data_IF_135110703361
#
_entry.id   IF_135110703361
#
_cell.length_a   1.000
_cell.length_b   1.000
_cell.length_c   1.000
_cell.angle_alpha   90.00
_cell.angle_beta   90.00
_cell.angle_gamma   90.00
#
_symmetry.space_group_name_H-M   'P 1'
#
loop_
_entity.id
_entity.type
_entity.pdbx_description
1 polymer ?
#
# COMPACT_ATOMS: atom_id res chain seq x y z
N UNK A 1 -22.93 -0.61 -25.71
CA UNK A 1 -21.78 -0.61 -24.11
C UNK A 1 -21.51 1.15 -24.27
N UNK A 2 -22.03 2.24 -23.17
CA UNK A 2 -21.71 3.38 -22.94
C UNK A 2 -20.09 4.15 -23.23
N UNK A 3 -19.89 4.94 -23.50
CA UNK A 3 -18.30 5.89 -23.36
C UNK A 3 -17.73 5.42 -22.10
N UNK A 4 -18.79 5.94 -21.26
CA UNK A 4 -18.63 5.92 -19.87
C UNK A 4 -18.35 4.61 -19.09
N UNK A 5 -19.25 3.59 -19.54
CA UNK A 5 -19.00 2.33 -19.08
C UNK A 5 -17.44 1.60 -19.92
N UNK A 6 -17.05 1.92 -21.31
CA UNK A 6 -16.08 1.65 -21.78
C UNK A 6 -14.63 2.28 -21.12
N UNK A 7 -14.84 3.82 -20.67
CA UNK A 7 -13.93 4.19 -19.96
C UNK A 7 -13.51 3.64 -18.63
N UNK A 8 -14.42 3.41 -17.59
CA UNK A 8 -14.38 2.88 -16.20
C UNK A 8 -13.90 1.91 -16.23
N UNK A 9 -14.51 0.52 -17.01
CA UNK A 9 -13.94 -0.68 -17.51
C UNK A 9 -12.39 -0.65 -17.81
N UNK A 10 -11.93 0.85 -18.81
CA UNK A 10 -10.90 0.73 -18.62
C UNK A 10 -9.82 1.04 -17.87
N UNK A 11 -10.26 1.89 -17.09
CA UNK A 11 -9.65 2.35 -15.58
C UNK A 11 -9.47 1.47 -14.92
N UNK A 12 -10.58 0.48 -14.15
CA UNK A 12 -10.64 -0.65 -13.78
C UNK A 12 -9.65 -1.76 -13.79
N UNK A 13 -9.28 -1.72 -15.05
CA UNK A 13 -8.20 -3.06 -15.76
C UNK A 13 -7.12 -2.60 -15.45
N UNK A 14 -6.95 -0.95 -15.96
CA UNK A 14 -5.29 -0.74 -15.78
C UNK A 14 -5.06 -0.31 -14.31
N UNK A 15 -6.32 -0.39 -13.30
CA UNK A 15 -5.56 -0.50 -11.81
C UNK A 15 -5.18 -1.38 -11.90
N UNK A 16 -6.16 -2.58 -11.82
CA UNK A 16 -5.80 -3.90 -11.68
C UNK A 16 -4.72 -4.47 -12.15
N UNK A 17 -4.44 -4.42 -13.12
CA UNK A 17 -2.97 -4.95 -13.72
C UNK A 17 -1.99 -4.04 -13.50
N UNK A 18 -1.86 -2.86 -13.04
CA UNK A 18 -0.91 -2.02 -12.58
C UNK A 18 -0.41 -2.84 -10.92
N UNK A 19 -1.70 -2.87 -10.52
CA UNK A 19 -1.56 -3.72 -8.81
C UNK A 19 -0.67 -4.53 -9.01
N UNK A 20 -1.31 -5.65 -9.98
CA UNK A 20 -1.54 -7.11 -10.45
C UNK A 20 0.43 -7.19 -10.36
N UNK A 21 0.50 -6.43 -11.32
CA UNK A 21 2.00 -6.35 -11.54
C UNK A 21 3.19 -6.02 -10.58
N UNK A 22 2.77 -5.94 -9.17
CA UNK A 22 3.62 -4.94 -8.37
C UNK A 22 4.21 -6.35 -7.57
N UNK A 23 3.67 -7.56 -7.50
CA UNK A 23 3.97 -8.36 -7.19
C UNK A 23 5.02 -9.44 -7.77
N UNK A 24 5.18 -9.55 -9.16
CA UNK A 24 6.21 -10.45 -9.72
C UNK A 24 7.35 -9.14 -9.64
N UNK A 25 7.17 -7.84 -10.07
CA UNK A 25 8.51 -6.54 -10.27
C UNK A 25 8.98 -6.38 -8.73
N UNK A 26 7.77 -6.37 -7.75
CA UNK A 26 8.83 -7.12 -6.77
C UNK A 26 9.85 -7.56 -5.94
N UNK A 27 9.66 -9.03 -6.50
CA UNK A 27 10.31 -10.30 -6.90
C UNK A 27 11.42 -10.40 -7.47
N UNK A 28 11.22 -9.53 -9.00
CA UNK A 28 12.44 -8.91 -9.75
C UNK A 28 13.15 -7.85 -9.04
N UNK A 29 13.00 -7.58 -8.55
CA UNK A 29 13.86 -6.23 -7.81
C UNK A 29 14.76 -6.81 -6.54
N UNK A 30 13.40 -7.63 -5.53
CA UNK A 30 14.30 -8.10 -4.65
C UNK A 30 15.48 -9.53 -4.58
N UNK A 31 15.02 -10.07 -5.55
CA UNK A 31 16.33 -10.88 -6.43
C UNK A 31 17.24 -10.95 -6.51
N UNK A 32 17.52 -9.32 -7.49
CA UNK A 32 18.79 -8.45 -7.57
C UNK A 32 19.64 -7.88 -6.70
N UNK A 33 19.07 -8.27 -5.28
CA UNK A 33 19.89 -8.09 -4.14
C UNK A 33 19.49 -6.47 -3.32
N UNK A 34 18.42 -6.07 -3.66
CA UNK A 34 17.72 -4.72 -3.08
C UNK A 34 16.95 -4.96 -2.04
N UNK A 35 17.06 -4.23 -0.87
CA UNK A 35 16.53 -4.41 0.03
C UNK A 35 15.24 -3.79 0.64
N UNK A 36 14.40 -3.71 1.37
CA UNK A 36 13.09 -3.25 1.79
C UNK A 36 13.26 -1.94 1.98
N UNK A 37 14.26 -0.98 2.65
CA UNK A 37 13.95 0.03 3.18
C UNK A 37 14.17 1.01 1.91
N UNK A 38 15.46 0.82 1.03
CA UNK A 38 16.07 1.59 -0.24
C UNK A 38 14.52 1.51 -1.23
N UNK A 39 14.06 0.26 -1.64
CA UNK A 39 12.88 0.06 -2.34
C UNK A 39 11.61 0.72 -1.96
N UNK A 40 11.62 0.64 -0.89
CA UNK A 40 10.40 1.66 -0.12
C UNK A 40 10.56 3.41 0.18
N UNK A 41 11.89 3.49 0.23
CA UNK A 41 11.81 5.10 -0.39
C UNK A 41 12.34 5.41 -1.37
N UNK A 42 12.45 4.78 -2.20
CA UNK A 42 13.02 5.04 -3.93
C UNK A 42 11.33 4.97 -4.28
N UNK A 43 10.31 4.23 -3.94
CA UNK A 43 8.77 4.22 -4.11
C UNK A 43 7.91 5.09 -3.97
N UNK A 44 8.55 6.06 -2.73
CA UNK A 44 8.17 7.03 -2.11
C UNK A 44 8.68 8.37 -2.22
N UNK A 45 9.95 8.39 -2.68
CA UNK A 45 9.97 9.32 -3.61
C UNK A 45 9.81 9.77 -4.96
N UNK A 46 9.85 8.55 -5.13
CA UNK A 46 9.18 9.02 -7.05
C UNK A 46 7.66 9.60 -6.56
N UNK A 47 6.73 8.83 -6.12
CA UNK A 47 5.75 8.68 -5.33
C UNK A 47 5.10 10.41 -5.47
N UNK A 48 5.73 11.06 -4.46
CA UNK A 48 5.83 12.24 -4.09
C UNK A 48 6.72 13.30 -4.91
N UNK A 49 7.56 12.94 -6.02
CA UNK A 49 8.10 13.61 -7.16
C UNK A 49 6.41 13.91 -8.35
N UNK A 50 6.18 12.58 -8.26
CA UNK A 50 4.93 12.50 -9.41
C UNK A 50 3.61 13.10 -8.75
N UNK A 51 2.91 13.14 -7.55
CA UNK A 51 2.17 13.69 -6.84
C UNK A 51 2.50 15.23 -6.98
N UNK A 52 3.48 15.65 -6.50
CA UNK A 52 3.97 17.02 -6.69
C UNK A 52 3.98 17.60 -7.80
N UNK A 53 4.50 16.91 -8.97
CA UNK A 53 4.26 17.18 -9.96
C UNK A 53 2.99 17.39 -11.13
N UNK A 54 2.05 16.20 -10.28
CA UNK A 54 0.95 16.51 -11.04
C UNK A 54 -0.33 18.17 -10.13
N UNK A 55 0.44 17.90 -8.94
CA UNK A 55 -0.24 19.40 -8.10
C UNK A 55 -0.08 20.08 -8.86
N UNK A 56 1.41 20.57 -9.55
CA UNK A 56 2.18 21.63 -9.66
C UNK A 56 1.17 22.04 -11.33
N UNK A 57 1.02 21.11 -12.15
CA UNK A 57 0.57 20.81 -13.17
C UNK A 57 -1.10 21.67 -12.88
N UNK A 58 -2.47 21.15 -12.14
CA UNK A 58 -3.32 21.26 -11.90
C UNK A 58 -3.82 23.07 -11.35
N UNK A 59 -2.33 23.05 -10.78
CA UNK A 59 -2.19 24.59 -9.89
C UNK A 59 -1.94 25.87 -10.76
N UNK A 60 -1.66 25.20 -11.99
CA UNK A 60 -1.53 26.31 -13.57
C UNK A 60 -2.18 26.11 -14.44
N UNK A 61 -3.25 25.47 -14.55
CA UNK A 61 -4.07 24.91 -15.04
C UNK A 61 -4.97 26.07 -14.67
N UNK A 62 -5.41 25.90 -13.42
CA UNK A 62 -6.31 26.63 -12.52
C UNK A 62 -6.15 28.12 -12.79
N UNK A 63 -4.85 28.50 -13.00
CA UNK A 63 -4.60 29.97 -12.21
C UNK A 63 -4.37 30.83 -13.97
N UNK A 64 -4.47 29.75 -15.42
CA UNK A 64 -4.53 30.46 -16.31
C UNK A 64 -3.64 30.64 -17.19
N UNK A 65 -2.39 30.17 -16.85
CA UNK A 65 -0.58 30.14 -17.26
C UNK A 65 -0.45 28.54 -17.29
N UNK A 66 -0.16 27.90 -18.24
CA UNK A 66 0.71 27.01 -18.61
C UNK A 66 1.70 26.81 -18.30
N UNK A 67 2.30 27.17 -17.15
CA UNK A 67 3.52 27.36 -16.45
C UNK A 67 3.17 26.41 -15.02
N UNK A 68 4.48 25.17 -14.96
CA UNK A 68 4.84 24.42 -13.92
C UNK A 68 5.69 25.70 -12.76
N UNK A 69 3.99 25.75 -11.81
CA UNK A 69 4.32 26.60 -10.97
C UNK A 69 5.90 25.91 -10.27
N UNK A 70 6.64 26.39 -10.40
CA UNK A 70 7.85 26.34 -8.85
C UNK A 70 7.21 26.20 -7.56
N UNK A 71 6.29 26.98 -7.22
CA UNK A 71 6.41 27.30 -6.29
C UNK A 71 5.33 26.04 -5.06
N UNK A 72 6.06 25.03 -4.41
CA UNK A 72 5.57 24.22 -4.01
C UNK A 72 4.47 24.06 -3.60
N UNK A 73 3.58 22.80 -3.25
CA UNK A 73 1.95 23.08 -3.56
C UNK A 73 2.15 23.42 -1.95
N UNK A 74 1.43 24.10 -1.14
CA UNK A 74 1.48 24.48 -0.10
C UNK A 74 0.40 23.10 0.73
N UNK A 75 1.23 22.60 1.31
CA UNK A 75 0.92 21.29 2.57
C UNK A 75 0.31 22.14 3.85
N UNK A 76 -0.56 21.46 4.22
CA UNK A 76 -1.33 21.48 5.62
C UNK A 76 -0.52 21.02 6.40
N UNK A 77 0.32 22.10 7.06
CA UNK A 77 1.23 21.37 8.41
C UNK A 77 0.85 21.56 9.71
N UNK A 78 -0.69 21.43 9.77
CA UNK A 78 -1.57 21.73 11.30
C UNK A 78 -1.30 20.19 11.37
N UNK A 79 -1.36 20.18 13.11
CA UNK A 79 -0.99 19.16 14.01
C UNK A 79 -1.79 18.36 13.20
N UNK A 80 -3.03 18.18 12.93
CA UNK A 80 -3.99 16.93 12.53
C UNK A 80 -3.89 16.83 11.27
N UNK A 81 -3.20 17.11 10.39
CA UNK A 81 -2.65 16.65 8.80
C UNK A 81 -1.58 16.28 9.02
N UNK A 82 -0.12 16.86 9.91
CA UNK A 82 1.14 16.14 10.56
C UNK A 82 0.52 14.69 10.68
N UNK A 83 -0.42 14.38 11.24
CA UNK A 83 -0.70 12.93 11.79
C UNK A 83 -1.27 12.34 10.98
N UNK A 84 -2.22 12.70 10.01
CA UNK A 84 -2.78 12.18 8.83
C UNK A 84 -1.79 11.76 8.37
N UNK A 85 -0.82 12.09 8.05
CA UNK A 85 0.87 11.93 7.16
C UNK A 85 1.28 10.61 7.34
N UNK A 86 1.89 11.29 8.71
CA UNK A 86 2.36 9.92 9.41
C UNK A 86 1.95 8.64 9.80
N UNK A 87 0.70 8.54 9.79
CA UNK A 87 -0.13 7.53 10.22
C UNK A 87 -0.23 7.14 8.68
N UNK A 88 -0.85 7.44 7.88
CA UNK A 88 -1.06 7.06 6.49
C UNK A 88 0.28 6.38 5.84
N UNK A 89 1.46 6.97 6.09
CA UNK A 89 3.07 6.75 5.71
C UNK A 89 3.21 5.72 6.59
N UNK A 90 3.02 5.51 7.82
CA UNK A 90 3.81 4.48 8.51
C UNK A 90 2.64 2.64 8.13
N UNK A 91 1.32 3.25 8.34
CA UNK A 91 0.25 1.90 8.28
C UNK A 91 0.15 1.96 6.94
N UNK A 92 0.01 2.96 5.79
CA UNK A 92 -0.59 2.93 4.54
C UNK A 92 0.78 2.11 3.22
N UNK A 93 2.00 2.38 4.16
CA UNK A 93 3.60 1.98 3.42
C UNK A 93 4.22 1.52 3.99
N UNK A 94 5.03 2.17 4.88
CA UNK A 94 6.61 2.21 5.31
C UNK A 94 6.45 0.35 5.59
N UNK A 95 5.29 0.37 6.70
CA UNK A 95 5.54 -0.72 7.65
C UNK A 95 4.72 -2.14 6.86
N UNK A 96 3.96 -1.99 6.20
CA UNK A 96 3.11 -3.51 5.18
C UNK A 96 4.39 -3.27 4.24
N UNK A 97 4.85 -2.66 3.47
CA UNK A 97 5.77 -2.94 2.14
C UNK A 97 7.03 -3.12 2.88
N UNK A 98 7.59 -2.88 4.01
CA UNK A 98 8.96 -3.74 4.54
C UNK A 98 8.50 -4.64 5.24
N UNK A 99 7.81 -5.08 5.40
CA UNK A 99 7.49 -6.61 5.83
C UNK A 99 7.12 -7.03 4.13
N UNK A 100 6.33 -7.13 3.47
CA UNK A 100 6.38 -7.61 2.02
C UNK A 100 7.33 -7.98 1.35
N UNK A 101 8.00 -6.75 1.13
CA UNK A 101 9.21 -6.63 0.32
C UNK A 101 10.41 -8.09 1.24
N UNK A 102 10.36 -8.04 2.87
CA UNK A 102 11.31 -9.20 3.62
C UNK A 102 10.62 -10.54 3.25
N UNK A 103 8.92 -10.09 3.11
CA UNK A 103 8.59 -12.02 2.82
C UNK A 103 8.85 -12.25 1.34
N UNK A 104 9.03 -11.75 0.21
CA UNK A 104 8.70 -11.84 -1.02
C UNK A 104 10.52 -12.74 -0.90
N UNK A 105 11.23 -11.86 -0.28
CA UNK A 105 12.70 -12.43 -0.09
C UNK A 105 12.19 -14.29 -0.23
N UNK A 106 11.88 -14.91 0.53
CA UNK A 106 11.71 -15.82 1.28
C UNK A 106 10.44 -17.59 0.40
N UNK A 107 9.48 -15.92 -0.10
CA UNK A 107 8.41 -17.24 -0.51
C UNK A 107 8.04 -16.42 -2.11
N UNK A 108 7.55 -17.59 -2.68
CA UNK A 108 6.99 -17.36 -3.96
C UNK A 108 5.95 -16.37 -3.63
N UNK A 109 5.77 -15.81 -5.17
CA UNK A 109 5.20 -14.36 -5.44
C UNK A 109 3.82 -15.01 -5.84
N UNK A 110 3.35 -16.16 -5.94
CA UNK A 110 1.73 -16.30 -5.69
C UNK A 110 1.22 -17.03 -4.66
N UNK A 111 2.15 -17.04 -3.80
CA UNK A 111 1.80 -17.55 -2.22
C UNK A 111 1.48 -16.01 -1.50
N UNK A 112 2.21 -15.25 -1.84
CA UNK A 112 2.31 -13.80 -1.19
C UNK A 112 0.76 -13.18 -1.74
N UNK A 113 0.22 -13.13 -3.10
CA UNK A 113 -0.59 -12.67 -3.60
C UNK A 113 -1.50 -13.54 -3.18
N UNK A 114 -1.80 -14.54 -2.95
CA UNK A 114 -2.97 -15.03 -1.81
C UNK A 114 -3.05 -14.54 -0.90
N UNK A 115 -1.87 -14.58 -0.18
CA UNK A 115 -2.05 -14.42 1.56
C UNK A 115 -2.50 -12.36 1.43
N UNK A 116 -2.24 -11.78 0.38
CA UNK A 116 -2.81 -10.11 0.41
C UNK A 116 -4.67 -10.35 0.34
N UNK A 117 -4.65 -11.68 -0.74
CA UNK A 117 -6.35 -12.06 -0.66
C UNK A 117 -7.26 -12.00 0.50
N UNK A 118 -6.54 -12.20 2.01
CA UNK A 118 -6.61 -12.13 4.03
C UNK A 118 -7.24 -10.65 4.14
N UNK A 119 -6.36 -9.60 3.05
CA UNK A 119 -6.82 -7.98 3.75
C UNK A 119 -8.66 -8.29 4.38
N UNK A 120 -9.25 -8.44 3.52
CA UNK A 120 -11.31 -8.34 4.16
C UNK A 120 -11.16 -9.41 5.32
N UNK A 121 -10.09 -10.69 5.68
CA UNK A 121 -10.33 -11.28 7.26
C UNK A 121 -9.88 -10.34 8.17
N UNK A 122 -8.69 -9.60 7.84
CA UNK A 122 -8.16 -8.40 8.65
C UNK A 122 -9.37 -7.04 8.92
N UNK A 123 -9.62 -6.65 7.81
CA UNK A 123 -10.56 -5.36 7.90
C UNK A 123 -11.98 -5.48 8.68
N UNK A 124 -12.29 -6.28 8.12
CA UNK A 124 -13.92 -6.72 9.33
C UNK A 124 -14.12 -6.64 10.48
N UNK A 125 -12.70 -7.99 11.05
CA UNK A 125 -12.57 -7.38 12.21
C UNK A 125 -12.23 -6.39 13.06
N UNK A 126 -11.22 -5.65 12.44
CA UNK A 126 -11.02 -4.03 12.78
C UNK A 126 -12.11 -2.76 12.56
N UNK A 127 -13.20 -3.33 11.74
CA UNK A 127 -13.93 -2.24 11.21
C UNK A 127 -15.15 -2.68 12.48
N UNK A 128 -15.57 -3.75 12.84
CA UNK A 128 -16.12 -3.94 14.14
C UNK A 128 -15.44 -3.38 15.71
N UNK A 129 -14.33 -3.43 15.83
CA UNK A 129 -13.94 -2.84 17.06
C UNK A 129 -13.48 -1.55 16.84
N UNK A 130 -13.16 -1.00 16.02
CA UNK A 130 -13.36 0.14 15.58
C UNK A 130 -14.44 1.02 15.81
N UNK A 131 -15.97 -0.17 15.84
CA UNK A 131 -17.31 0.27 15.87
C UNK A 131 -17.48 1.28 14.16
N UNK A 132 -17.31 1.11 13.12
CA UNK A 132 -17.50 1.42 11.90
C UNK A 132 -18.46 0.26 11.26
N UNK A 133 -18.54 -0.84 11.54
CA UNK A 133 -19.20 -1.87 11.28
C UNK A 133 -20.40 -2.15 12.35
N UNK A 134 -21.40 -3.04 12.43
CA UNK A 134 -22.23 -3.90 12.46
C UNK A 134 -21.66 -5.41 12.59
N UNK A 135 -22.48 -6.64 13.64
CA UNK A 135 -21.45 -7.57 13.77
C UNK A 135 -22.81 -8.00 11.79
N UNK A 136 -22.30 -9.05 11.45
CA UNK A 136 -23.16 -8.84 9.95
C UNK A 136 -22.61 -10.93 10.01
N UNK A 137 -23.82 -11.75 9.87
CA UNK A 137 -23.70 -13.33 10.28
C UNK A 137 -23.44 -13.51 8.34
N UNK A 138 -23.92 -13.25 7.45
CA UNK A 138 -23.55 -13.45 6.20
C UNK A 138 -22.16 -12.91 5.68
N UNK A 139 -21.52 -11.50 6.05
CA UNK A 139 -20.42 -11.38 5.88
C UNK A 139 -19.44 -11.72 6.61
N UNK A 140 -19.39 -12.47 8.06
CA UNK A 140 -18.62 -13.75 8.91
C UNK A 140 -18.86 -14.62 7.98
N UNK A 141 -19.88 -15.29 7.52
CA UNK A 141 -19.80 -16.75 7.32
C UNK A 141 -19.11 -16.56 5.49
N UNK A 142 -19.29 -15.72 4.59
CA UNK A 142 -18.58 -15.30 3.45
C UNK A 142 -17.12 -15.60 4.06
N UNK A 143 -16.72 -14.37 4.92
CA UNK A 143 -15.09 -14.37 5.15
C UNK A 143 -14.44 -16.30 5.92
N UNK A 144 -15.05 -16.76 6.20
CA UNK A 144 -15.01 -17.78 6.68
C UNK A 144 -15.06 -18.91 5.74
N UNK A 145 -15.86 -18.73 4.81
CA UNK A 145 -15.74 -19.55 3.14
C UNK A 145 -14.30 -19.41 2.53
N UNK A 146 -14.27 -18.21 2.49
CA UNK A 146 -12.85 -17.00 2.01
C UNK A 146 -11.32 -17.84 2.89
N UNK A 147 -11.43 -18.25 4.34
CA UNK A 147 -10.45 -18.75 5.13
C UNK A 147 -10.21 -19.95 4.35
N UNK A 148 -11.33 -20.78 4.29
CA UNK A 148 -11.14 -21.98 3.80
C UNK A 148 -10.36 -22.32 2.85
N UNK A 149 -11.12 -21.32 1.68
CA UNK A 149 -10.29 -21.43 0.27
C UNK A 149 -8.95 -20.72 0.71
N UNK A 150 -8.27 -19.99 1.43
CA UNK A 150 -6.66 -19.36 1.37
C UNK A 150 -5.86 -21.20 2.05
N UNK A 151 -6.76 -22.02 2.83
CA UNK A 151 -6.31 -22.64 3.73
C UNK A 151 -6.27 -24.15 2.98
N UNK A 152 -7.09 -24.40 1.76
CA UNK A 152 -6.59 -25.02 0.99
C UNK A 152 -5.86 -25.15 -0.60
N UNK A 153 -5.59 -23.67 -0.47
CA UNK A 153 -4.20 -23.38 -1.44
C UNK A 153 -2.89 -23.60 -0.68
N UNK A 154 -2.95 -23.04 0.54
CA UNK A 154 -1.74 -23.11 1.59
C UNK A 154 -1.31 -24.46 2.02
N UNK A 155 -2.57 -25.58 2.47
CA UNK A 155 -2.16 -26.54 2.91
C UNK A 155 -1.48 -27.86 2.06
N UNK A 156 -1.61 -27.75 1.12
CA UNK A 156 -0.98 -28.48 0.25
C UNK A 156 0.58 -28.68 0.55
N UNK A 157 1.15 -29.99 0.89
CA UNK A 157 2.57 -29.43 1.09
C UNK A 157 3.70 -28.83 -0.29
N UNK A 158 3.11 -29.31 -0.86
CA UNK A 158 3.67 -28.87 -2.77
C UNK A 158 3.52 -27.57 -2.83
N UNK A 159 2.87 -26.47 -2.09
CA UNK A 159 2.94 -25.11 -2.41
C UNK A 159 3.61 -24.53 -1.30
N UNK A 160 4.77 -25.17 -1.05
CA UNK A 160 6.13 -24.74 -0.45
C UNK A 160 7.56 -25.89 -0.96
N UNK A 161 8.26 -24.78 -2.00
CA UNK A 161 9.46 -25.42 -2.34
C UNK A 161 10.35 -26.29 -0.80
N UNK A 162 10.25 -25.66 0.40
CA UNK A 162 10.96 -25.80 1.12
C UNK A 162 10.16 -25.32 2.68
N UNK A 163 10.14 -26.34 3.85
CA UNK A 163 9.29 -26.19 4.28
C UNK A 163 9.20 -25.15 5.93
N UNK A 164 11.14 -24.99 5.81
CA UNK A 164 11.48 -23.35 6.24
C UNK A 164 10.57 -22.11 5.96
N UNK A 165 9.93 -22.06 4.68
CA UNK A 165 9.25 -21.24 4.17
C UNK A 165 8.19 -20.55 4.97
N UNK A 166 7.50 -21.80 5.53
CA UNK A 166 6.42 -21.14 6.71
C UNK A 166 6.49 -20.49 7.72
N UNK A 167 7.98 -19.93 8.37
CA UNK A 167 8.27 -18.83 9.22
C UNK A 167 8.04 -17.95 8.67
N UNK A 168 8.03 -17.30 7.27
CA UNK A 168 8.04 -16.02 6.74
C UNK A 168 6.60 -15.71 6.66
N UNK A 169 5.52 -16.84 6.94
CA UNK A 169 3.75 -16.57 6.36
C UNK A 169 3.37 -15.35 7.65
N UNK A 170 3.46 -15.43 8.56
CA UNK A 170 3.35 -14.17 9.53
C UNK A 170 3.95 -13.11 9.17
N UNK A 171 5.41 -13.01 8.53
CA UNK A 171 5.43 -11.81 8.32
C UNK A 171 4.92 -11.40 7.10
N UNK A 172 4.33 -12.45 6.55
CA UNK A 172 3.81 -12.15 4.57
C UNK A 172 2.63 -11.28 5.29
N UNK A 173 1.86 -12.04 6.27
CA UNK A 173 0.60 -11.56 7.18
C UNK A 173 0.39 -10.26 7.70
N UNK A 174 1.17 -9.30 8.13
CA UNK A 174 1.63 -7.97 8.42
C UNK A 174 0.94 -7.30 7.47
N UNK A 175 1.53 -7.10 5.86
CA UNK A 175 0.91 -6.05 5.26
C UNK A 175 -0.35 -6.08 4.98
N UNK A 176 -1.04 -7.68 4.63
CA UNK A 176 -2.73 -7.82 4.24
C UNK A 176 -3.61 -6.90 6.16
N UNK A 177 -3.10 -7.06 7.14
CA UNK A 177 -3.38 -6.59 8.35
C UNK A 177 -3.23 -5.29 8.14
N UNK A 178 -2.35 -4.71 7.60
CA UNK A 178 -1.92 -3.06 7.98
C UNK A 178 -3.25 -2.62 6.76
N UNK A 179 -3.18 -3.15 5.51
CA UNK A 179 -4.30 -2.96 4.68
C UNK A 179 -5.32 -2.86 5.55
N UNK A 180 -5.72 -4.03 5.84
CA UNK A 180 -7.27 -3.91 6.56
C UNK A 180 -7.44 -2.86 7.79
N UNK A 181 -6.49 -2.42 8.22
CA UNK A 181 -6.21 -0.98 9.71
C UNK A 181 -6.21 0.12 8.96
N UNK A 182 -5.74 0.39 7.76
CA UNK A 182 -5.39 1.81 7.31
C UNK A 182 -6.55 2.22 6.50
N UNK A 183 -7.91 1.21 6.03
CA UNK A 183 -8.95 1.48 5.49
C UNK A 183 -10.15 2.26 6.58
N UNK A 184 -9.44 1.07 7.72
CA UNK A 184 -10.83 1.53 8.89
C UNK A 184 -10.51 2.35 9.34
N UNK A 185 -9.01 2.85 9.85
CA UNK A 185 -8.83 3.90 10.48
C UNK A 185 -9.05 5.61 9.65
N UNK A 186 -8.87 4.82 8.38
CA UNK A 186 -9.33 6.25 7.50
C UNK A 186 -10.93 6.72 7.58
N UNK A 187 -11.39 5.63 7.68
CA UNK A 187 -12.99 5.77 7.69
C UNK A 187 -13.52 5.97 9.07
N UNK A 188 -12.79 5.54 10.39
CA UNK A 188 -13.21 6.32 11.49
C UNK A 188 -12.42 7.64 11.63
N UNK A 189 -11.81 8.03 11.22
CA UNK A 189 -11.22 9.23 11.85
C UNK A 189 -11.13 10.25 10.45
N UNK A 190 -11.20 10.50 9.49
CA UNK A 190 -10.94 10.37 8.46
C UNK A 190 -9.92 11.20 7.87
N UNK A 191 -9.75 12.16 7.09
CA UNK A 191 -8.35 12.84 7.00
C UNK A 191 -7.90 14.23 7.14
N UNK A 192 -8.50 14.81 8.20
CA UNK A 192 -8.91 16.04 8.72
C UNK A 192 -9.11 17.06 7.39
N UNK A 193 -10.16 16.96 6.21
CA UNK A 193 -10.33 17.70 6.06
C UNK A 193 -9.51 17.61 4.73
N UNK A 194 -8.54 16.81 4.40
CA UNK A 194 -7.53 16.96 3.18
C UNK A 194 -8.07 16.06 2.21
N UNK A 195 -7.92 16.30 0.70
CA UNK A 195 -7.90 15.37 -0.33
C UNK A 195 -7.33 14.69 -0.16
N UNK A 196 -7.64 13.17 -1.12
CA UNK A 196 -6.78 12.38 -1.28
C UNK A 196 -5.63 12.52 -1.45
N UNK A 197 -5.22 13.54 -2.65
CA UNK A 197 -4.12 13.71 -3.58
C UNK A 197 -3.15 14.02 -2.65
N UNK A 198 -3.84 15.47 -2.02
CA UNK A 198 -2.64 15.81 -0.71
C UNK A 198 -2.20 14.64 0.84
N UNK A 199 -3.06 13.76 0.78
CA UNK A 199 -2.75 12.84 1.53
C UNK A 199 -1.76 12.09 1.42
N UNK A 200 -2.06 11.47 -0.17
CA UNK A 200 -1.11 10.99 -0.09
C UNK A 200 0.62 11.60 -0.84
N UNK A 201 0.52 12.52 -1.17
CA UNK A 201 1.66 13.25 -1.20
C UNK A 201 2.26 13.54 -0.26
N UNK A 202 1.60 13.95 1.18
CA UNK A 202 1.99 14.62 2.35
C UNK A 202 2.72 13.03 2.91
N UNK A 203 1.98 12.08 2.87
CA UNK A 203 2.27 10.53 3.27
C UNK A 203 3.65 10.08 2.45
N UNK A 204 3.86 10.57 1.29
CA UNK A 204 4.60 10.33 0.53
C UNK A 204 5.70 10.77 1.29
N UNK A 205 6.08 12.07 0.97
CA UNK A 205 7.02 12.80 1.58
C UNK A 205 7.62 12.30 2.80
N UNK A 206 6.62 12.21 3.70
CA UNK A 206 7.09 12.16 5.75
C UNK A 206 7.59 10.40 5.19
N UNK A 207 7.24 9.55 4.26
CA UNK A 207 7.65 8.37 4.54
C UNK A 207 8.48 8.08 3.85
N UNK A 208 9.10 8.93 2.42
CA UNK A 208 10.50 8.97 2.17
C UNK A 208 11.50 9.17 3.17
N UNK A 209 11.27 10.45 4.03
CA UNK A 209 11.67 11.04 4.96
C UNK A 209 12.20 10.14 6.38
N UNK A 210 11.33 9.33 6.27
CA UNK A 210 11.11 8.39 7.66
C UNK A 210 12.18 6.70 6.77
N UNK A 211 11.83 6.80 5.86
CA UNK A 211 12.32 5.38 5.17
C UNK A 211 13.96 5.78 4.74
N UNK A 212 14.17 6.91 4.83
CA UNK A 212 15.46 7.48 4.04
C UNK A 212 16.70 6.85 5.17
N UNK A 213 16.68 7.34 6.57
CA UNK A 213 17.68 6.79 7.44
C UNK A 213 17.71 5.44 7.64
N UNK A 214 16.92 4.23 7.78
CA UNK A 214 17.17 3.04 7.64
C UNK A 214 17.71 3.06 6.62
N UNK A 215 17.20 3.34 5.37
CA UNK A 215 17.86 2.86 4.30
C UNK A 215 19.31 3.27 3.91
N UNK A 216 19.83 4.54 4.64
CA UNK A 216 21.33 4.88 4.75
C UNK A 216 22.10 3.90 5.62
N UNK A 217 21.70 3.82 6.73
CA UNK A 217 22.25 3.47 7.97
C UNK A 217 22.68 2.19 7.80
N UNK A 218 21.12 1.48 6.80
CA UNK A 218 21.21 -0.25 6.98
C UNK A 218 21.85 -0.62 5.50
N UNK A 219 22.69 0.37 4.88
CA UNK A 219 23.71 0.14 4.02
C UNK A 219 22.64 -0.62 2.36
N UNK A 220 21.33 0.21 2.47
CA UNK A 220 20.40 -0.51 1.77
C UNK A 220 19.60 0.69 0.41
N UNK A 221 20.36 1.59 0.84
CA UNK A 221 20.43 2.93 0.12
C UNK A 221 20.95 2.50 -1.22
N UNK A 222 19.66 2.67 -2.59
CA UNK A 222 20.21 2.40 -4.21
C UNK A 222 20.71 3.81 -4.55
N UNK A 223 21.62 3.66 -5.01
CA UNK A 223 22.27 4.93 -6.07
C UNK A 223 21.98 4.67 -7.46
N UNK A 224 21.29 5.95 -8.04
CA UNK A 224 20.71 5.69 -9.29
C UNK A 224 21.84 5.56 -10.29
#
# INVERSE_FOLDING_TARGET
MNRRTIYLLSVLCLMGAGWGMTQPLSKIAVSGGYRHFGLVFWQMAIGCVALGLFRSIRLGERSGRFSVSLRAPRLRTDPPALLVYVVIALIGTVLPNSASYEAIRHLPSGLVSILLSLVPMFAFPIALALGNERFDLGRFAGLALGLVGVLLIVAPEASLPERAMVMFIPLAMIAPLFYGLEGNVVDRWGTAGLSAVEVLFGASLVGACISLVPAVLGGHFIDP
#
